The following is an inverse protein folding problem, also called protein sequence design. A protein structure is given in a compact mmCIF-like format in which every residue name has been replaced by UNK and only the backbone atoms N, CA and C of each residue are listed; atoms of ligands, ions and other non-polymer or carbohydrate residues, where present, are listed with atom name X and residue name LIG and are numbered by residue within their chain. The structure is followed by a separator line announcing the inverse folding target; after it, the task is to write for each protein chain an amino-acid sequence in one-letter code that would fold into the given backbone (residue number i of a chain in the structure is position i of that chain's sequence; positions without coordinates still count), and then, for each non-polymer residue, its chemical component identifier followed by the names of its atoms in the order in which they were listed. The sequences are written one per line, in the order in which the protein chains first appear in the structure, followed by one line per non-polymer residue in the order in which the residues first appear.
data_IF_280150450678
#
_entry.id   IF_280150450678
#
_cell.length_a   1.000
_cell.length_b   1.000
_cell.length_c   1.000
_cell.angle_alpha   90.00
_cell.angle_beta   90.00
_cell.angle_gamma   90.00
#
_symmetry.space_group_name_H-M   'P 1'
#
loop_
_entity.id
_entity.type
_entity.pdbx_description
1 polymer ?
#
# COMPACT_ATOMS: atom_id res chain seq x y z
N UNK A 1 5.70 -1.77 -17.89
CA UNK A 1 6.27 0.03 -17.67
C UNK A 1 6.18 0.19 -18.65
N UNK A 2 5.91 1.55 -18.08
CA UNK A 2 6.09 2.50 -19.34
C UNK A 2 7.30 2.76 -19.99
N UNK A 3 7.94 2.83 -21.14
CA UNK A 3 9.21 2.85 -21.36
C UNK A 3 9.18 4.28 -21.70
N UNK A 4 9.89 5.22 -20.79
CA UNK A 4 10.15 6.66 -21.20
C UNK A 4 11.36 6.85 -22.74
N UNK A 5 11.14 7.60 -22.78
CA UNK A 5 12.41 8.36 -24.24
C UNK A 5 13.06 9.35 -23.88
N UNK A 6 14.03 9.90 -24.27
CA UNK A 6 14.72 10.99 -24.51
C UNK A 6 14.18 11.56 -25.55
N UNK A 7 13.82 13.19 -25.36
CA UNK A 7 13.25 13.59 -26.96
C UNK A 7 14.64 14.64 -27.21
N UNK A 8 15.48 13.66 -28.27
CA UNK A 8 16.79 13.75 -28.30
C UNK A 8 16.48 14.85 -30.28
N UNK A 9 15.12 15.29 -30.33
CA UNK A 9 14.76 16.01 -31.83
C UNK A 9 14.38 17.24 -30.93
N UNK A 10 14.33 18.01 -30.07
CA UNK A 10 13.90 19.34 -29.29
C UNK A 10 12.21 19.76 -30.34
N UNK A 11 11.46 18.15 -30.01
CA UNK A 11 10.05 18.33 -30.69
C UNK A 11 9.20 18.93 -29.69
N UNK A 12 8.55 20.30 -29.41
CA UNK A 12 7.66 20.82 -28.90
C UNK A 12 6.77 20.08 -27.86
N UNK A 13 7.01 19.02 -26.99
CA UNK A 13 6.26 18.54 -26.18
C UNK A 13 5.53 19.17 -25.58
N UNK A 14 4.29 20.47 -25.60
CA UNK A 14 3.48 20.94 -25.48
C UNK A 14 2.54 19.81 -24.80
N UNK A 15 2.30 19.49 -23.73
CA UNK A 15 1.35 18.88 -23.26
C UNK A 15 -0.58 18.96 -23.37
N UNK A 16 -1.03 18.19 -23.65
CA UNK A 16 -2.30 17.97 -24.17
C UNK A 16 -3.06 18.90 -22.94
N UNK A 17 -4.34 19.43 -22.91
CA UNK A 17 -4.97 20.25 -21.87
C UNK A 17 -5.65 18.96 -20.60
N UNK A 18 -5.91 17.69 -21.48
CA UNK A 18 -6.15 16.54 -20.55
C UNK A 18 -4.54 16.07 -19.91
N UNK A 19 -3.63 15.99 -20.09
CA UNK A 19 -2.72 15.53 -19.19
C UNK A 19 -2.78 16.94 -18.12
N UNK A 20 -2.82 18.03 -18.28
CA UNK A 20 -2.52 19.06 -17.84
C UNK A 20 -3.51 19.30 -16.48
N UNK A 21 -5.19 18.53 -17.23
CA UNK A 21 -6.23 18.64 -16.25
C UNK A 21 -5.81 17.36 -14.93
N UNK A 22 -5.65 16.30 -15.82
CA UNK A 22 -4.72 15.32 -14.93
C UNK A 22 -3.68 15.32 -13.48
N UNK A 23 -2.66 16.32 -14.37
CA UNK A 23 -1.96 16.67 -13.46
C UNK A 23 -2.68 17.37 -12.25
N UNK A 24 -3.64 18.51 -12.36
CA UNK A 24 -3.96 19.63 -11.43
C UNK A 24 -5.35 19.29 -10.47
N UNK A 25 -5.29 17.93 -10.61
CA UNK A 25 -6.18 17.41 -10.44
C UNK A 25 -5.85 16.62 -8.53
N UNK A 26 -5.74 17.75 -7.73
CA UNK A 26 -5.24 17.90 -6.41
C UNK A 26 -6.14 16.64 -5.69
N UNK A 27 -7.05 16.90 -5.83
CA UNK A 27 -8.45 15.77 -5.16
C UNK A 27 -7.79 14.79 -5.09
N UNK A 28 -7.86 14.04 -6.62
CA UNK A 28 -7.38 13.01 -6.61
C UNK A 28 -6.16 12.75 -6.29
N UNK A 29 -5.15 13.66 -6.42
CA UNK A 29 -3.84 12.87 -5.26
C UNK A 29 -3.79 13.04 -4.18
N UNK A 30 -4.92 13.85 -3.55
CA UNK A 30 -5.07 13.85 -2.07
C UNK A 30 -5.68 12.52 -1.45
N UNK A 31 -6.38 12.06 -1.90
CA UNK A 31 -7.19 10.57 -1.89
C UNK A 31 -6.25 9.55 -2.31
N UNK A 32 -5.35 9.74 -2.64
CA UNK A 32 -4.22 8.44 -3.53
C UNK A 32 -3.23 8.59 -1.91
N UNK A 33 -2.84 9.58 -2.09
CA UNK A 33 -2.09 10.05 -0.50
C UNK A 33 -2.58 9.38 0.31
N UNK A 34 -4.09 9.51 0.66
CA UNK A 34 -4.53 9.41 1.81
C UNK A 34 -4.89 7.58 2.00
N UNK A 35 -4.94 7.16 1.21
CA UNK A 35 -5.14 5.74 0.85
C UNK A 35 -3.69 5.29 1.04
N UNK A 36 -2.88 5.71 0.75
CA UNK A 36 -1.26 5.19 0.80
C UNK A 36 -0.58 5.45 2.26
N UNK A 37 -0.65 6.33 2.84
CA UNK A 37 -0.50 6.69 4.23
C UNK A 37 -1.63 6.41 5.66
N UNK A 38 -2.37 6.53 4.96
CA UNK A 38 -3.66 6.09 6.13
C UNK A 38 -4.22 4.48 6.48
N UNK A 39 -3.11 4.03 5.12
CA UNK A 39 -3.24 2.75 5.34
C UNK A 39 -3.49 2.06 6.80
N UNK A 40 -4.18 1.66 7.67
CA UNK A 40 -3.76 1.44 8.98
C UNK A 40 -3.30 -0.17 8.95
N UNK A 41 -2.55 -0.46 9.53
CA UNK A 41 -2.15 -1.59 9.64
C UNK A 41 -3.47 -2.93 10.27
N UNK A 42 -3.63 -3.80 9.42
CA UNK A 42 -4.89 -4.85 9.41
C UNK A 42 -4.51 -5.15 10.82
N UNK A 43 -5.10 -5.23 11.74
CA UNK A 43 -5.36 -5.97 13.08
C UNK A 43 -4.79 -7.05 12.90
N UNK A 44 -3.86 -7.72 14.21
CA UNK A 44 -3.57 -9.38 13.89
C UNK A 44 -4.26 -10.65 14.08
N UNK A 45 -5.61 -10.22 14.51
CA UNK A 45 -6.61 -10.86 14.43
C UNK A 45 -7.79 -10.76 13.09
N UNK A 46 -7.63 -10.44 12.21
CA UNK A 46 -8.51 -9.96 11.15
C UNK A 46 -7.77 -11.28 10.20
N UNK A 47 -6.58 -11.83 10.53
CA UNK A 47 -6.09 -12.67 9.80
C UNK A 47 -6.59 -14.07 10.49
N UNK A 48 -7.47 -15.37 9.71
CA UNK A 48 -7.99 -16.25 10.56
C UNK A 48 -6.44 -16.94 10.84
N UNK A 49 -5.83 -17.23 9.57
CA UNK A 49 -4.52 -18.00 9.66
C UNK A 49 -3.56 -17.67 10.49
N UNK A 50 -3.36 -16.62 10.56
CA UNK A 50 -2.26 -15.86 11.36
C UNK A 50 -2.71 -15.68 13.07
N UNK A 51 -4.01 -15.39 13.21
CA UNK A 51 -4.47 -15.48 14.50
C UNK A 51 -4.21 -16.90 15.06
N UNK A 52 -4.72 -18.06 14.53
CA UNK A 52 -4.45 -19.46 15.06
C UNK A 52 -3.87 -19.96 15.06
N UNK A 53 -2.36 -19.21 14.58
CA UNK A 53 -0.73 -19.63 14.88
C UNK A 53 -0.47 -19.31 16.10
N UNK A 54 -1.14 -17.86 16.36
CA UNK A 54 -0.45 -17.32 17.45
C UNK A 54 -1.53 -17.79 18.40
N UNK A 55 -2.41 -18.54 18.59
CA UNK A 55 -3.37 -19.20 19.37
C UNK A 55 -2.84 -20.50 19.69
N UNK A 56 -2.20 -21.21 18.47
CA UNK A 56 -1.55 -22.36 19.23
C UNK A 56 0.08 -22.38 19.70
N UNK A 57 0.59 -21.06 19.39
CA UNK A 57 1.72 -20.85 20.36
C UNK A 57 1.45 -20.45 21.33
N UNK A 58 0.61 -20.00 21.63
CA UNK A 58 0.11 -18.99 23.60
C UNK A 58 -0.25 -20.98 23.95
N UNK A 59 -1.26 -21.46 23.62
CA UNK A 59 -1.41 -22.47 24.17
C UNK A 59 -0.04 -23.77 24.13
N UNK A 60 0.99 -23.83 23.55
CA UNK A 60 2.03 -24.53 24.19
C UNK A 60 2.61 -23.89 25.28
N UNK A 61 2.97 -22.32 25.15
CA UNK A 61 3.40 -21.78 26.20
C UNK A 61 2.93 -22.02 27.67
N UNK A 62 1.54 -21.91 27.52
CA UNK A 62 0.40 -22.48 29.02
C UNK A 62 0.78 -23.48 28.98
N UNK A 63 0.29 -24.49 28.12
CA UNK A 63 0.92 -26.07 28.14
C UNK A 63 2.25 -26.13 29.42
N UNK A 64 3.33 -25.22 28.65
CA UNK A 64 4.92 -25.78 29.01
C UNK A 64 4.71 -25.14 30.61
N UNK A 65 4.48 -24.06 30.86
CA UNK A 65 4.31 -23.52 32.21
C UNK A 65 3.61 -23.95 32.74
N UNK A 66 2.22 -24.64 33.04
CA UNK A 66 1.73 -25.57 33.66
C UNK A 66 2.14 -26.68 34.01
N UNK A 67 2.99 -27.12 33.15
CA UNK A 67 3.82 -28.66 33.30
C UNK A 67 5.27 -28.37 33.93
N UNK A 68 5.85 -27.54 34.10
CA UNK A 68 6.74 -27.06 35.10
C UNK A 68 6.65 -26.74 36.65
#
# INVERSE_FOLDING_TARGET
MRKFVINKEQKKLTPSEEQIKRQKDFARLHHDYEKIFKRGKKPLYRDPKLFLLLLIIGLMFLLMFLET
#
